data_IF_311325913623
#
_entry.id   IF_311325913623
#
_cell.length_a   1.000
_cell.length_b   1.000
_cell.length_c   1.000
_cell.angle_alpha   90.00
_cell.angle_beta   90.00
_cell.angle_gamma   90.00
#
_symmetry.space_group_name_H-M   'P 1'
#
loop_
_entity.id
_entity.type
_entity.pdbx_description
1 polymer ?
#
# COMPACT_ATOMS: atom_id res chain seq x y z
N UNK A 1 -11.20 61.95 -13.06
CA UNK A 1 -9.58 61.61 -13.55
C UNK A 1 -9.65 59.78 -12.55
N UNK A 2 -9.87 59.08 -13.15
CA UNK A 2 -10.13 57.19 -12.96
C UNK A 2 -8.94 56.95 -12.18
N UNK A 3 -8.38 56.70 -11.43
CA UNK A 3 -7.03 56.37 -10.62
C UNK A 3 -6.52 55.70 -11.50
N UNK A 4 -5.63 55.65 -12.27
CA UNK A 4 -4.75 54.43 -13.03
C UNK A 4 -3.75 53.61 -11.53
N UNK A 5 -4.27 53.48 -10.36
CA UNK A 5 -3.59 52.92 -9.64
C UNK A 5 -4.31 51.18 -9.15
N UNK A 6 -5.58 51.35 -9.85
CA UNK A 6 -6.42 50.01 -9.72
C UNK A 6 -5.86 48.83 -10.80
N UNK A 7 -5.30 49.54 -12.07
CA UNK A 7 -5.04 48.53 -13.09
C UNK A 7 -3.52 48.12 -12.91
N UNK A 8 -2.44 48.19 -11.75
CA UNK A 8 -1.28 47.75 -11.40
C UNK A 8 -0.87 46.55 -10.66
N UNK A 9 -2.33 46.21 -10.44
CA UNK A 9 -2.17 45.27 -8.77
C UNK A 9 -2.49 44.23 -9.00
N UNK A 10 -2.85 43.64 -10.62
CA UNK A 10 -3.89 42.24 -10.80
C UNK A 10 -2.90 41.75 -11.90
N UNK A 11 -1.35 41.21 -11.78
CA UNK A 11 -0.90 40.60 -12.51
C UNK A 11 0.42 40.42 -12.09
N UNK A 12 0.64 40.30 -10.57
CA UNK A 12 1.84 39.38 -9.83
C UNK A 12 1.15 38.61 -9.11
N UNK A 13 0.78 37.29 -9.44
CA UNK A 13 0.64 36.22 -8.16
C UNK A 13 0.48 34.92 -9.52
N UNK A 14 1.20 35.05 -10.48
CA UNK A 14 1.51 33.62 -11.06
C UNK A 14 2.55 33.22 -9.88
N UNK A 15 1.55 32.26 -8.99
CA UNK A 15 2.30 31.57 -8.31
C UNK A 15 2.63 30.00 -8.49
N UNK A 16 4.15 30.32 -9.09
CA UNK A 16 4.84 28.92 -9.58
C UNK A 16 4.49 28.10 -8.81
N UNK A 17 3.27 26.65 -9.67
CA UNK A 17 3.31 25.11 -9.41
C UNK A 17 4.31 24.56 -9.64
N UNK A 18 5.87 24.15 -8.69
CA UNK A 18 6.50 23.62 -8.80
C UNK A 18 6.65 22.40 -8.70
N UNK A 19 5.58 21.90 -9.49
CA UNK A 19 5.13 20.10 -10.36
C UNK A 19 6.09 19.27 -9.21
N UNK A 20 6.48 18.91 -7.65
CA UNK A 20 7.60 17.97 -7.54
C UNK A 20 6.98 17.03 -8.25
N UNK A 21 7.41 16.27 -9.64
CA UNK A 21 7.43 15.47 -10.35
C UNK A 21 8.81 14.76 -10.18
N UNK A 22 9.18 14.24 -8.89
CA UNK A 22 9.98 13.37 -8.85
C UNK A 22 10.35 12.31 -10.23
N UNK A 23 11.57 11.86 -10.25
CA UNK A 23 11.64 10.79 -11.59
C UNK A 23 11.31 9.57 -11.18
N UNK A 24 9.98 8.43 -11.21
CA UNK A 24 9.83 7.68 -10.84
C UNK A 24 11.22 6.15 -11.07
N UNK A 25 11.40 6.53 -9.97
CA UNK A 25 12.75 5.29 -10.05
C UNK A 25 12.71 3.79 -10.53
N UNK A 26 12.96 2.98 -11.16
CA UNK A 26 13.30 2.04 -11.72
C UNK A 26 13.50 1.13 -10.37
N UNK A 27 13.09 0.33 -10.10
CA UNK A 27 13.58 -1.27 -8.86
C UNK A 27 14.13 -2.00 -9.70
N UNK A 28 14.71 -2.94 -9.27
CA UNK A 28 15.14 -4.32 -9.84
C UNK A 28 13.63 -4.92 -9.08
N UNK A 29 12.90 -6.17 -10.18
CA UNK A 29 12.09 -6.69 -9.44
C UNK A 29 12.01 -7.81 -10.81
N UNK A 30 11.87 -9.06 -10.05
CA UNK A 30 11.93 -10.12 -10.67
C UNK A 30 12.59 -10.17 -11.94
N UNK A 31 14.05 -10.20 -11.60
CA UNK A 31 14.88 -9.59 -12.41
C UNK A 31 14.76 -8.76 -13.43
N UNK A 32 13.84 -7.90 -13.74
CA UNK A 32 13.36 -6.73 -14.60
C UNK A 32 13.55 -5.46 -14.30
N UNK A 33 13.96 -4.22 -14.65
CA UNK A 33 13.41 -2.94 -14.39
C UNK A 33 12.55 -2.16 -14.48
N UNK A 34 11.35 -2.64 -13.68
CA UNK A 34 10.45 -1.89 -13.01
C UNK A 34 9.95 -0.74 -12.25
N UNK A 35 8.90 0.06 -12.69
CA UNK A 35 8.17 1.33 -11.63
C UNK A 35 7.50 0.43 -10.70
N UNK A 36 7.65 1.13 -9.26
CA UNK A 36 6.53 0.97 -7.82
C UNK A 36 5.03 0.47 -8.47
N UNK A 37 4.94 1.63 -9.30
CA UNK A 37 3.53 1.22 -9.44
C UNK A 37 3.14 0.16 -10.32
N UNK A 38 4.26 -0.30 -11.51
CA UNK A 38 4.46 -1.72 -12.60
C UNK A 38 4.18 -2.79 -11.22
N UNK A 39 5.00 -2.67 -10.10
CA UNK A 39 5.17 -4.05 -9.23
C UNK A 39 3.95 -3.74 -8.56
N UNK A 40 3.56 -2.53 -8.33
CA UNK A 40 1.78 -2.41 -7.33
C UNK A 40 0.75 -3.37 -8.06
N UNK A 41 0.67 -3.22 -9.68
CA UNK A 41 0.03 -4.04 -10.59
C UNK A 41 0.22 -5.22 -11.01
N UNK A 42 1.51 -5.96 -10.79
CA UNK A 42 1.92 -7.43 -10.81
C UNK A 42 1.23 -7.94 -9.47
N UNK A 43 1.45 -7.28 -8.42
CA UNK A 43 1.08 -7.73 -7.11
C UNK A 43 -0.48 -8.19 -7.18
N UNK A 44 -1.17 -7.34 -7.76
CA UNK A 44 -2.87 -6.79 -7.86
C UNK A 44 -3.05 -7.86 -9.23
N UNK A 45 -2.28 -7.90 -10.05
CA UNK A 45 -2.84 -9.02 -11.02
C UNK A 45 -2.73 -10.63 -10.89
N UNK A 46 -1.94 -10.77 -9.80
CA UNK A 46 -2.00 -12.44 -9.21
C UNK A 46 -3.32 -13.04 -8.65
N UNK A 47 -3.13 -14.09 -8.93
CA UNK A 47 -5.10 -15.11 -9.10
C UNK A 47 -5.39 -15.25 -7.39
N UNK A 48 -3.74 -15.32 -6.73
CA UNK A 48 -4.37 -15.84 -4.84
C UNK A 48 -3.43 -14.49 -4.52
N UNK A 49 -3.73 -14.30 -3.11
CA UNK A 49 -3.00 -14.09 -2.11
C UNK A 49 -1.74 -14.74 -1.75
N UNK A 50 -1.19 -16.00 -1.95
CA UNK A 50 -0.25 -16.23 -1.64
C UNK A 50 0.70 -16.21 -3.13
N UNK A 51 0.40 -15.95 -4.25
CA UNK A 51 1.14 -15.59 -5.35
C UNK A 51 1.65 -14.28 -5.28
N UNK A 52 0.47 -12.96 -4.97
CA UNK A 52 0.70 -11.94 -4.42
C UNK A 52 2.12 -11.97 -3.22
N UNK A 53 1.74 -12.13 -1.83
CA UNK A 53 2.67 -12.08 -1.26
C UNK A 53 4.36 -12.63 -1.45
N UNK A 54 4.33 -13.22 -2.32
CA UNK A 54 5.58 -14.07 -3.25
C UNK A 54 6.15 -13.01 -3.89
N UNK A 55 4.95 -12.67 -4.70
CA UNK A 55 5.80 -10.83 -5.88
C UNK A 55 6.21 -10.03 -4.89
N UNK A 56 5.27 -9.53 -3.86
CA UNK A 56 5.80 -8.87 -2.38
C UNK A 56 7.48 -8.77 -1.78
N UNK A 57 7.35 -10.35 -1.42
CA UNK A 57 8.65 -10.68 -1.22
C UNK A 57 9.85 -10.62 -1.98
N UNK A 58 9.45 -10.73 -3.34
CA UNK A 58 10.96 -10.92 -4.08
C UNK A 58 11.03 -9.57 -4.81
N UNK A 59 10.11 -8.64 -4.38
CA UNK A 59 10.68 -7.20 -4.84
C UNK A 59 10.04 -6.09 -3.88
N UNK A 60 10.48 -6.90 -2.16
CA UNK A 60 10.77 -5.81 -1.47
C UNK A 60 11.61 -4.64 -1.18
N UNK A 61 11.81 -3.63 -1.04
CA UNK A 61 12.37 -2.18 -0.82
C UNK A 61 13.29 -2.05 0.43
N UNK A 62 12.81 -2.62 1.76
CA UNK A 62 13.25 -2.78 2.77
C UNK A 62 13.22 -0.75 2.91
N UNK A 63 12.42 -0.63 3.01
CA UNK A 63 12.40 1.06 2.21
C UNK A 63 10.56 1.49 2.26
N UNK A 64 10.00 2.93 2.42
CA UNK A 64 8.65 3.27 2.36
C UNK A 64 7.91 3.03 1.24
N UNK A 65 8.18 2.71 0.04
CA UNK A 65 8.16 2.00 -1.17
C UNK A 65 7.17 0.75 -0.77
N UNK A 66 7.04 -0.01 0.38
CA UNK A 66 7.17 -1.49 0.87
C UNK A 66 5.15 -1.51 1.09
N UNK A 67 5.16 0.10 2.05
CA UNK A 67 3.96 0.76 1.70
C UNK A 67 2.72 0.06 0.74
N UNK A 68 3.38 0.67 -0.32
CA UNK A 68 2.21 0.71 -1.35
C UNK A 68 2.26 -1.03 -1.89
N UNK A 69 3.19 -1.80 -2.05
CA UNK A 69 3.33 -2.93 -2.09
C UNK A 69 2.38 -3.73 -1.05
N UNK A 70 2.69 -3.37 -0.17
CA UNK A 70 2.29 -4.06 1.28
C UNK A 70 0.46 -4.03 0.87
N UNK A 71 0.05 -2.91 1.14
CA UNK A 71 -0.99 -2.20 0.72
C UNK A 71 -2.66 -3.18 -0.54
N UNK A 72 -0.96 -3.27 -1.61
CA UNK A 72 -1.83 -4.39 -2.87
C UNK A 72 -1.65 -5.79 -2.66
N UNK A 73 -0.93 -6.38 -2.05
CA UNK A 73 -1.13 -7.39 -0.81
C UNK A 73 -2.35 -7.74 -0.10
N UNK A 74 -2.27 -6.69 0.51
CA UNK A 74 -3.70 -6.67 1.81
C UNK A 74 -5.14 -6.51 1.06
N UNK A 75 -5.00 -5.89 -0.38
CA UNK A 75 -6.37 -5.97 -1.05
C UNK A 75 -6.74 -6.96 -1.76
N UNK A 76 -5.41 -8.07 -1.90
CA UNK A 76 -5.37 -9.31 -2.51
C UNK A 76 -6.36 -10.31 -1.76
N UNK A 77 -5.34 -10.04 -0.66
CA UNK A 77 -5.85 -11.15 0.25
C UNK A 77 -7.09 -11.06 1.02
N UNK A 78 -7.80 -9.96 1.12
CA UNK A 78 -8.89 -9.26 1.55
C UNK A 78 -9.85 -9.84 0.74
N UNK A 79 -10.06 -10.06 -0.40
CA UNK A 79 -10.94 -10.55 -1.14
C UNK A 79 -11.68 -12.03 -1.10
N UNK A 80 -10.57 -12.44 -0.53
CA UNK A 80 -11.00 -13.98 -0.12
C UNK A 80 -11.28 -14.17 1.01
N UNK A 81 -11.48 -13.05 2.29
CA UNK A 81 -12.13 -13.69 3.54
C UNK A 81 -13.13 -12.65 4.10
N UNK A 82 -12.91 -10.87 3.54
CA UNK A 82 -13.89 -9.83 3.68
C UNK A 82 -15.45 -9.74 3.57
N UNK A 83 -15.84 -10.69 2.42
CA UNK A 83 -17.19 -10.75 2.08
C UNK A 83 -17.97 -11.66 3.51
N UNK A 84 -17.11 -12.82 4.08
CA UNK A 84 -17.54 -13.60 4.67
C UNK A 84 -17.63 -13.44 6.47
N UNK A 85 -17.41 -12.47 6.57
CA UNK A 85 -16.65 -12.05 7.81
C UNK A 85 -17.96 -11.48 8.95
N UNK A 86 -18.08 -12.18 10.37
CA UNK A 86 -18.89 -10.93 10.92
C UNK A 86 -18.73 -9.97 11.51
N UNK A 87 -19.50 -9.57 12.09
CA UNK A 87 -19.29 -8.01 13.02
C UNK A 87 -17.93 -8.12 13.91
N UNK A 88 -17.86 -9.66 15.05
CA UNK A 88 -16.41 -9.47 15.58
C UNK A 88 -15.61 -9.89 14.38
N UNK A 89 -15.61 -10.65 13.74
CA UNK A 89 -14.15 -11.05 12.99
C UNK A 89 -13.36 -9.92 12.70
N UNK A 90 -14.60 -8.70 12.08
CA UNK A 90 -14.09 -7.93 11.47
C UNK A 90 -13.19 -7.59 12.33
N UNK A 91 -13.51 -6.99 13.56
CA UNK A 91 -13.07 -6.34 14.71
C UNK A 91 -11.67 -6.54 15.56
N UNK A 92 -12.16 -8.13 15.03
CA UNK A 92 -11.01 -8.86 15.51
C UNK A 92 -9.64 -8.57 14.27
N UNK A 93 -10.20 -8.74 13.28
CA UNK A 93 -8.97 -8.01 11.98
C UNK A 93 -8.63 -6.93 12.32
N UNK A 94 -9.41 -5.65 12.07
CA UNK A 94 -9.41 -4.82 12.63
C UNK A 94 -8.01 -4.60 13.70
N UNK A 95 -8.05 -4.84 14.85
CA UNK A 95 -7.49 -5.23 16.00
C UNK A 95 -5.68 -5.60 15.64
N UNK A 96 -5.71 -6.69 15.18
CA UNK A 96 -4.49 -6.75 14.51
C UNK A 96 -3.62 -6.60 13.64
N UNK A 97 -4.45 -5.43 12.73
CA UNK A 97 -3.92 -4.53 11.65
C UNK A 97 -3.21 -3.52 12.95
N UNK A 98 -4.53 -2.83 13.37
CA UNK A 98 -4.10 -1.93 14.52
C UNK A 98 -2.68 -2.53 15.46
N UNK A 99 -2.67 -3.66 15.65
CA UNK A 99 -1.29 -4.02 16.56
C UNK A 99 -0.10 -3.56 15.34
N UNK A 100 0.12 -3.57 13.84
CA UNK A 100 0.76 -3.68 13.30
C UNK A 100 0.86 -2.14 13.44
N UNK A 101 0.54 -1.28 13.13
CA UNK A 101 0.59 0.02 12.71
C UNK A 101 0.98 0.72 14.35
N UNK A 102 1.22 0.15 15.54
CA UNK A 102 1.40 0.77 16.55
C UNK A 102 2.71 0.10 16.88
N UNK A 103 3.21 -1.14 16.40
CA UNK A 103 4.44 -1.39 16.84
C UNK A 103 5.60 -0.93 16.18
N UNK A 104 5.37 -0.21 15.28
CA UNK A 104 6.74 0.38 15.16
C UNK A 104 6.73 2.08 14.93
N UNK A 105 5.42 2.26 15.64
CA UNK A 105 5.48 4.37 15.36
C UNK A 105 6.02 5.26 15.91
N UNK A 106 6.43 4.63 17.00
CA UNK A 106 8.18 5.45 17.06
C UNK A 106 9.10 5.25 17.28
N UNK A 107 9.50 4.74 15.78
CA UNK A 107 10.43 4.38 14.81
C UNK A 107 11.08 5.01 14.31
N UNK A 108 12.26 5.81 13.85
CA UNK A 108 12.72 6.47 12.65
C UNK A 108 13.28 5.81 11.67
N UNK A 109 13.01 5.84 10.55
CA UNK A 109 13.83 5.38 9.06
C UNK A 109 12.77 4.92 8.06
N UNK A 110 12.60 4.33 7.07
CA UNK A 110 12.01 4.39 6.28
C UNK A 110 11.78 2.37 6.23
N UNK A 111 13.17 1.70 6.72
CA UNK A 111 12.87 0.21 6.99
C UNK A 111 11.65 -0.13 8.15
N UNK A 112 11.13 0.97 9.02
CA UNK A 112 10.38 0.40 10.11
C UNK A 112 8.74 0.54 9.34
N UNK A 113 8.55 1.74 8.30
CA UNK A 113 7.37 1.66 7.00
C UNK A 113 7.26 0.30 6.69
N UNK A 114 8.37 -0.17 6.13
CA UNK A 114 8.48 -1.64 5.55
C UNK A 114 7.96 -2.42 6.18
N UNK A 115 8.84 -2.65 7.32
CA UNK A 115 8.30 -3.58 8.46
C UNK A 115 6.63 -3.56 8.83
N UNK A 116 5.92 -1.79 9.13
CA UNK A 116 4.56 -2.59 9.22
C UNK A 116 4.00 -2.85 7.90
N UNK A 117 4.39 -2.66 6.97
CA UNK A 117 3.86 -3.13 5.31
C UNK A 117 3.81 -4.42 5.51
N UNK A 118 4.67 -5.08 5.79
CA UNK A 118 5.12 -6.65 6.10
C UNK A 118 3.50 -7.08 7.24
N UNK A 119 4.16 -7.00 8.35
CA UNK A 119 3.14 -7.10 9.21
C UNK A 119 1.67 -7.10 8.63
N UNK A 120 1.24 -5.91 8.22
CA UNK A 120 0.20 -6.18 8.09
C UNK A 120 -0.38 -6.92 6.84
N UNK A 121 0.38 -7.04 5.54
CA UNK A 121 0.35 -8.22 5.12
C UNK A 121 0.40 -9.62 4.99
N UNK A 122 1.46 -9.50 6.26
CA UNK A 122 1.02 -11.36 7.28
C UNK A 122 -0.49 -11.61 7.83
N UNK A 123 -0.42 -10.81 8.38
CA UNK A 123 -2.51 -10.36 8.81
C UNK A 123 -3.07 -10.88 7.97
N UNK A 124 -3.50 -10.10 6.55
CA UNK A 124 -3.99 -10.49 5.99
C UNK A 124 -3.98 -12.01 4.99
N UNK A 125 -2.64 -12.58 5.11
CA UNK A 125 -2.45 -13.61 4.21
C UNK A 125 -2.87 -14.42 5.41
N UNK A 126 -2.66 -14.94 6.39
CA UNK A 126 -3.13 -15.41 7.26
C UNK A 126 -4.57 -15.84 7.48
N UNK A 127 -5.66 -14.37 7.04
CA UNK A 127 -6.75 -15.09 7.26
C UNK A 127 -7.53 -15.03 5.92
N UNK A 128 -6.72 -14.75 4.69
CA UNK A 128 -7.03 -15.14 3.60
C UNK A 128 -6.62 -16.97 3.65
N UNK A 129 -5.81 -17.44 4.31
CA UNK A 129 -5.65 -19.34 3.92
C UNK A 129 -6.51 -19.57 5.32
N UNK A 130 -6.65 -19.20 6.07
CA UNK A 130 -7.72 -19.81 7.38
C UNK A 130 -9.40 -19.67 6.68
N UNK A 131 -9.88 -18.46 5.46
CA UNK A 131 -10.86 -18.47 4.93
C UNK A 131 -10.89 -19.76 3.93
N UNK A 132 -10.06 -19.66 3.13
CA UNK A 132 -9.91 -21.04 1.98
C UNK A 132 -9.84 -22.00 2.65
N UNK A 133 -9.12 -22.23 3.76
CA UNK A 133 -9.45 -23.65 4.38
C UNK A 133 -10.55 -24.33 4.91
N UNK A 134 -11.44 -23.03 5.41
CA UNK A 134 -12.69 -23.70 6.07
C UNK A 134 -13.76 -23.56 4.86
N UNK A 135 -13.31 -23.02 3.97
CA UNK A 135 -14.29 -23.21 2.16
C UNK A 135 -14.10 -24.53 1.90
N UNK A 136 -12.87 -25.31 2.10
CA UNK A 136 -12.49 -26.11 1.31
C UNK A 136 -13.37 -27.55 1.96
N UNK A 137 -13.32 -27.08 3.57
CA UNK A 137 -14.18 -28.25 4.10
C UNK A 137 -15.37 -28.27 4.33
N UNK A 138 -15.98 -27.22 3.21
CA UNK A 138 -17.60 -27.08 3.66
C UNK A 138 -17.84 -28.07 2.00
N UNK A 139 -17.20 -28.46 1.22
CA UNK A 139 -17.11 -28.57 -0.08
C UNK A 139 -17.10 -30.00 -0.18
#
# INVERSE_FOLDING_TARGET
MLSKSVLAASLAAAAIVLSVAGPARAMVCMDTSMTLDEVVDAISAQKSCESAMKVFKDCELTASGDVQLGAAVEKKCEADFKPGLSAAQTQAYKREMHACDIKYRNKSGTMYLSFTAFCRAEVAQRYSERALKAGQKAR
#
